data_IF_276644107473
#
_entry.id   IF_276644107473
#
_cell.length_a   1.000
_cell.length_b   1.000
_cell.length_c   1.000
_cell.angle_alpha   90.00
_cell.angle_beta   90.00
_cell.angle_gamma   90.00
#
_symmetry.space_group_name_H-M   'P 1'
#
loop_
_entity.id
_entity.type
_entity.pdbx_description
1 polymer ?
#
# COMPACT_ATOMS: atom_id res chain seq x y z
N UNK A 1 7.49 1.94 -4.19
CA UNK A 1 7.53 2.37 -4.83
C UNK A 1 9.13 3.12 -5.54
N UNK A 2 9.68 4.08 -4.91
CA UNK A 2 10.95 4.47 -5.77
C UNK A 2 11.92 3.27 -5.85
N UNK A 3 12.34 2.43 -5.12
CA UNK A 3 13.08 1.45 -5.34
C UNK A 3 12.92 0.58 -6.15
N UNK A 4 11.22 0.47 -7.06
CA UNK A 4 11.51 -0.76 -8.29
C UNK A 4 11.79 0.25 -9.61
N UNK A 5 11.80 1.65 -9.65
CA UNK A 5 12.28 2.65 -10.68
C UNK A 5 13.50 3.14 -10.52
N UNK A 6 14.21 3.05 -9.52
CA UNK A 6 15.76 3.54 -9.49
C UNK A 6 16.50 3.64 -10.17
N UNK A 7 16.61 1.84 -10.70
CA UNK A 7 17.92 1.71 -11.13
C UNK A 7 17.38 1.75 -13.05
N UNK A 8 15.95 1.38 -13.09
CA UNK A 8 15.94 2.21 -14.27
C UNK A 8 15.83 3.09 -14.75
N UNK A 9 15.65 3.87 -13.79
CA UNK A 9 15.93 5.52 -14.06
C UNK A 9 17.04 6.34 -14.05
N UNK A 10 18.26 5.52 -13.80
CA UNK A 10 19.66 5.38 -13.62
C UNK A 10 20.47 4.99 -15.00
N UNK A 11 20.05 3.81 -15.57
CA UNK A 11 19.79 3.62 -16.69
C UNK A 11 19.18 4.35 -17.97
N UNK A 12 18.11 4.47 -18.04
CA UNK A 12 17.73 5.09 -19.38
C UNK A 12 18.59 7.00 -18.65
N UNK A 13 19.21 7.34 -18.14
CA UNK A 13 19.66 8.26 -18.00
C UNK A 13 22.00 8.45 -18.67
N UNK A 14 22.12 6.85 -18.66
CA UNK A 14 23.10 6.96 -19.28
C UNK A 14 23.19 6.65 -20.75
N UNK A 15 24.58 7.59 -21.10
CA UNK A 15 24.81 7.49 -22.80
C UNK A 15 25.32 5.62 -23.07
N UNK A 16 24.94 5.51 -24.67
CA UNK A 16 24.88 4.41 -25.34
C UNK A 16 24.02 3.22 -24.98
N UNK A 17 22.59 3.44 -24.35
CA UNK A 17 21.37 2.87 -23.86
C UNK A 17 21.19 1.75 -24.79
N UNK A 18 20.77 0.54 -24.53
CA UNK A 18 20.45 -0.32 -25.55
C UNK A 18 18.86 -0.08 -25.44
N UNK A 19 18.07 0.22 -26.17
CA UNK A 19 16.96 0.64 -26.10
C UNK A 19 15.80 -0.77 -26.19
N UNK A 20 16.03 -1.71 -26.99
CA UNK A 20 15.33 -3.33 -26.42
C UNK A 20 15.34 -3.50 -25.04
N UNK A 21 16.51 -3.34 -24.48
CA UNK A 21 17.18 -4.33 -23.06
C UNK A 21 15.95 -2.81 -21.97
N UNK A 22 15.95 -1.67 -21.94
CA UNK A 22 15.58 -0.91 -21.63
C UNK A 22 13.94 -1.13 -21.62
N UNK A 23 13.37 -1.19 -23.00
CA UNK A 23 11.44 -1.28 -23.34
C UNK A 23 11.64 -2.46 -22.33
N UNK A 24 12.12 -3.86 -22.58
CA UNK A 24 11.82 -5.02 -21.72
C UNK A 24 11.43 -4.66 -20.06
N UNK A 25 12.75 -4.42 -19.90
CA UNK A 25 12.51 -3.71 -18.34
C UNK A 25 12.02 -2.86 -17.80
N UNK A 26 11.21 -1.64 -18.71
CA UNK A 26 9.68 -1.10 -18.25
C UNK A 26 8.73 -1.96 -18.18
N UNK A 27 8.36 -2.79 -19.16
CA UNK A 27 7.57 -3.52 -19.25
C UNK A 27 7.39 -4.73 -18.33
N UNK A 28 8.61 -5.29 -17.87
CA UNK A 28 8.46 -5.96 -16.67
C UNK A 28 8.35 -4.97 -15.28
N UNK A 29 8.54 -4.26 -14.89
CA UNK A 29 8.19 -3.07 -14.26
C UNK A 29 7.28 -2.26 -14.21
N UNK A 30 6.31 -2.31 -14.97
CA UNK A 30 4.13 -2.00 -15.55
C UNK A 30 3.79 -3.29 -14.92
N UNK A 31 4.51 -4.26 -15.10
CA UNK A 31 3.87 -5.56 -14.71
C UNK A 31 3.83 -5.68 -13.58
N UNK A 32 4.74 -5.56 -13.24
CA UNK A 32 5.32 -5.49 -11.08
C UNK A 32 4.39 -4.42 -10.38
N UNK A 33 4.12 -3.45 -11.53
CA UNK A 33 3.40 -2.42 -10.83
C UNK A 33 1.91 -3.07 -10.12
N UNK A 34 1.54 -3.18 -11.48
CA UNK A 34 0.05 -3.57 -11.91
C UNK A 34 -0.16 -4.91 -10.76
N UNK A 35 0.50 -5.50 -10.79
CA UNK A 35 1.06 -6.78 -9.62
C UNK A 35 0.46 -6.62 -8.24
N UNK A 36 1.45 -5.25 -7.81
CA UNK A 36 1.20 -4.78 -6.67
C UNK A 36 -0.39 -4.28 -6.35
N UNK A 37 -0.90 -3.56 -7.62
CA UNK A 37 -2.03 -2.57 -7.02
C UNK A 37 -3.16 -3.73 -7.05
N UNK A 38 -3.23 -5.16 -8.09
CA UNK A 38 -4.10 -5.71 -8.30
C UNK A 38 -4.14 -6.74 -6.80
N UNK A 39 -3.29 -6.81 -5.99
CA UNK A 39 -3.11 -7.49 -4.51
C UNK A 39 -3.43 -6.66 -3.87
N UNK A 40 -2.88 -5.56 -3.55
CA UNK A 40 -3.03 -4.76 -2.64
C UNK A 40 -4.09 -4.83 -1.53
N UNK A 41 -5.22 -5.45 -1.74
CA UNK A 41 -6.37 -5.32 -0.79
C UNK A 41 -6.49 -6.82 -0.03
N UNK A 42 -5.92 -7.90 -1.36
CA UNK A 42 -5.84 -9.12 -0.20
C UNK A 42 -4.23 -9.32 0.51
N UNK A 43 -2.87 -8.67 -0.10
CA UNK A 43 -2.37 -8.75 0.56
C UNK A 43 -2.20 -7.96 2.24
N UNK A 44 -3.18 -6.42 2.11
CA UNK A 44 -3.74 -5.84 3.09
C UNK A 44 -4.61 -6.93 4.48
N UNK A 45 -5.21 -7.51 3.58
CA UNK A 45 -6.12 -8.37 4.44
C UNK A 45 -5.21 -9.42 5.15
N UNK A 46 -4.05 -10.40 3.97
CA UNK A 46 -3.30 -11.06 5.22
C UNK A 46 -2.96 -10.46 6.15
N UNK A 47 -2.21 -9.10 6.35
CA UNK A 47 -1.28 -8.23 7.11
C UNK A 47 -2.71 -8.10 8.36
N UNK A 48 -3.78 -7.80 7.92
CA UNK A 48 -5.11 -7.15 8.84
C UNK A 48 -5.31 -8.56 9.69
N UNK A 49 -5.42 -9.93 9.23
CA UNK A 49 -5.47 -11.31 9.86
C UNK A 49 -4.67 -11.16 10.96
N UNK A 50 -3.59 -11.47 10.51
CA UNK A 50 -2.21 -11.61 11.30
C UNK A 50 -2.23 -10.67 12.58
N UNK A 51 -2.77 -9.32 12.31
CA UNK A 51 -2.64 -8.41 13.47
C UNK A 51 -3.90 -8.63 14.12
N UNK A 52 -4.75 -9.44 13.93
CA UNK A 52 -6.14 -9.74 14.53
C UNK A 52 -5.62 -10.67 15.37
N UNK A 53 -5.23 -11.86 14.73
CA UNK A 53 -4.79 -13.13 15.67
C UNK A 53 -3.82 -12.41 16.50
N UNK A 54 -2.91 -12.21 16.27
CA UNK A 54 -2.02 -11.54 17.19
C UNK A 54 -2.43 -10.89 18.29
N UNK A 55 -3.59 -9.98 18.26
CA UNK A 55 -4.27 -8.96 19.19
C UNK A 55 -4.86 -9.84 19.95
N UNK A 56 -6.13 -11.14 19.42
CA UNK A 56 -6.41 -12.25 20.36
C UNK A 56 -5.64 -13.31 21.28
N UNK A 57 -4.35 -13.35 20.65
CA UNK A 57 -3.43 -13.84 22.44
C UNK A 57 -3.55 -12.48 23.28
N UNK A 58 -4.01 -11.48 23.25
CA UNK A 58 -3.66 -10.46 24.33
C UNK A 58 -5.44 -10.50 24.67
N UNK A 59 -6.30 -10.83 24.05
CA UNK A 59 -7.72 -10.37 24.07
C UNK A 59 -8.13 -9.02 23.78
N UNK A 60 -7.09 -8.05 22.78
CA UNK A 60 -7.14 -7.19 22.24
C UNK A 60 -8.43 -7.40 21.04
N UNK A 61 -9.00 -6.96 20.70
CA UNK A 61 -9.87 -7.11 19.55
C UNK A 61 -10.14 -5.56 18.49
N UNK A 62 -9.69 -5.65 17.58
CA UNK A 62 -9.89 -4.39 16.12
C UNK A 62 -11.56 -3.84 16.57
N UNK A 63 -11.45 -2.67 17.07
CA UNK A 63 -11.98 -1.82 17.05
C UNK A 63 -12.62 -0.52 16.00
N UNK A 64 -13.16 0.05 15.56
CA UNK A 64 -13.21 1.25 15.02
C UNK A 64 -13.44 2.48 16.33
N UNK A 65 -12.61 3.39 16.09
CA UNK A 65 -12.35 4.18 16.85
C UNK A 65 -13.68 4.94 17.13
N UNK A 66 -13.88 5.88 18.02
CA UNK A 66 -15.51 6.92 18.41
C UNK A 66 -14.85 8.11 17.07
N UNK A 67 -15.46 8.03 16.39
CA UNK A 67 -15.62 8.76 15.09
C UNK A 67 -16.91 10.01 16.22
N UNK A 68 -16.40 11.60 16.10
CA UNK A 68 -17.47 12.86 16.77
C UNK A 68 -17.66 13.40 15.17
N UNK A 69 -18.73 14.50 15.46
CA UNK A 69 -19.20 15.42 14.38
C UNK A 69 -18.20 16.28 13.84
N UNK A 70 -17.20 16.70 14.99
CA UNK A 70 -15.70 17.50 14.11
C UNK A 70 -14.86 16.82 15.10
N UNK A 71 -13.85 16.30 14.09
CA UNK A 71 -12.57 15.93 14.78
C UNK A 71 -11.41 17.23 13.85
N UNK A 72 -10.03 17.79 15.01
CA UNK A 72 -9.81 18.62 14.36
C UNK A 72 -7.81 17.98 14.33
N UNK A 73 -7.53 17.05 14.92
CA UNK A 73 -6.68 16.63 14.31
C UNK A 73 -6.65 15.19 14.00
N UNK A 74 -7.41 14.43 13.42
CA UNK A 74 -7.78 12.94 12.87
C UNK A 74 -8.84 13.17 11.48
N UNK A 75 -8.49 12.41 10.50
CA UNK A 75 -9.92 12.31 9.61
C UNK A 75 -11.00 11.08 10.13
N UNK A 76 -12.01 11.91 9.73
CA UNK A 76 -13.08 10.96 9.97
C UNK A 76 -13.27 9.62 9.12
N UNK A 77 -12.29 8.74 8.97
CA UNK A 77 -12.55 7.99 7.62
C UNK A 77 -13.80 7.20 7.49
N UNK A 78 -14.01 6.85 6.00
CA UNK A 78 -15.50 5.87 6.34
C UNK A 78 -15.10 4.41 6.09
N UNK A 79 -16.13 3.67 6.32
CA UNK A 79 -15.31 2.47 6.85
C UNK A 79 -16.07 1.41 7.58
N UNK A 80 -17.28 0.54 7.53
CA UNK A 80 -18.05 -0.52 7.84
C UNK A 80 -17.52 -1.26 8.78
N UNK A 81 -16.36 -1.68 8.78
CA UNK A 81 -15.64 -2.65 9.36
C UNK A 81 -14.37 -2.30 9.67
N UNK A 82 -13.70 -2.88 10.91
CA UNK A 82 -12.60 -2.32 11.29
C UNK A 82 -11.66 -2.70 9.93
N UNK A 83 -11.21 -3.49 9.48
CA UNK A 83 -10.69 -3.89 8.64
C UNK A 83 -10.57 -2.99 7.19
N UNK A 84 -11.81 -2.24 6.73
CA UNK A 84 -12.10 -1.11 6.14
C UNK A 84 -11.86 0.39 6.48
N UNK A 85 -11.93 0.52 7.69
CA UNK A 85 -11.28 1.55 8.11
C UNK A 85 -9.92 1.62 8.28
N UNK A 86 -9.03 0.78 8.86
CA UNK A 86 -7.51 1.01 8.54
C UNK A 86 -6.95 0.66 7.59
N UNK A 87 -7.58 0.12 6.61
CA UNK A 87 -6.98 0.02 5.03
C UNK A 87 -6.98 1.62 4.93
N UNK A 88 -8.33 2.01 4.78
CA UNK A 88 -8.01 3.45 4.25
C UNK A 88 -7.49 4.83 5.25
N UNK A 89 -7.41 4.85 6.32
CA UNK A 89 -6.95 5.29 7.39
C UNK A 89 -5.27 5.39 6.92
N UNK A 90 -4.51 4.28 7.40
CA UNK A 90 -3.17 4.46 6.53
C UNK A 90 -3.08 4.24 5.03
N UNK A 91 -3.56 4.29 4.37
CA UNK A 91 -3.18 4.95 2.83
C UNK A 91 -3.02 6.40 2.57
N UNK A 92 -3.45 7.41 3.79
CA UNK A 92 -3.09 8.75 3.78
C UNK A 92 -2.25 9.39 4.66
N UNK A 93 -1.51 8.23 4.98
CA UNK A 93 -0.03 8.73 5.83
C UNK A 93 1.17 9.65 5.05
N UNK A 94 1.24 9.60 3.68
CA UNK A 94 1.99 9.75 2.37
C UNK A 94 1.79 10.73 2.14
N UNK A 95 0.56 11.47 2.17
CA UNK A 95 0.16 12.99 1.05
C UNK A 95 0.28 14.18 2.06
#
# INVERSE_FOLDING_TARGET
MLGLTYKLSQYLQSTGIDLCTALDSIKEILTIVENIRSNAESDFKKIFDKAVEIGNEFGVEPTIPRRVGSQRYRDNYPGATPEEYFRTSNNCSFC
#
